data_IF_348411896819
#
_entry.id   IF_348411896819
#
_cell.length_a   1.000
_cell.length_b   1.000
_cell.length_c   1.000
_cell.angle_alpha   90.00
_cell.angle_beta   90.00
_cell.angle_gamma   90.00
#
_symmetry.space_group_name_H-M   'P 1'
#
loop_
_entity.id
_entity.type
_entity.pdbx_description
1 polymer ?
#
# COMPACT_ATOMS: atom_id res chain seq x y z
N UNK A 1 -43.18 -22.33 3.57
CA UNK A 1 -41.55 -23.03 4.57
C UNK A 1 -40.56 -23.02 4.09
N UNK A 2 -40.35 -23.48 2.57
CA UNK A 2 -38.71 -23.56 1.80
C UNK A 2 -38.69 -22.32 1.45
N UNK A 3 -39.32 -21.36 0.56
CA UNK A 3 -38.84 -20.31 0.00
C UNK A 3 -38.49 -19.30 0.70
N UNK A 4 -38.92 -19.13 2.32
CA UNK A 4 -38.21 -17.93 2.66
C UNK A 4 -37.11 -19.01 3.82
N UNK A 5 -37.03 -20.12 3.85
CA UNK A 5 -34.96 -20.67 4.22
C UNK A 5 -34.37 -20.26 2.98
N UNK A 6 -34.78 -20.66 1.82
CA UNK A 6 -34.05 -20.42 0.81
C UNK A 6 -33.45 -18.73 0.68
N UNK A 7 -34.15 -17.85 1.05
CA UNK A 7 -34.21 -16.04 1.06
C UNK A 7 -33.30 -15.66 2.02
N UNK A 8 -33.56 -16.55 3.07
CA UNK A 8 -32.64 -16.11 4.53
C UNK A 8 -30.96 -16.50 4.30
N UNK A 9 -31.15 -18.05 3.84
CA UNK A 9 -29.99 -18.96 3.72
C UNK A 9 -29.02 -17.31 2.52
N UNK A 10 -29.72 -16.98 1.15
CA UNK A 10 -28.80 -16.16 0.63
C UNK A 10 -28.80 -14.48 1.42
N UNK A 11 -29.62 -13.94 1.59
CA UNK A 11 -28.98 -13.24 2.68
C UNK A 11 -27.98 -13.27 3.44
N UNK A 12 -28.07 -13.83 4.52
CA UNK A 12 -26.96 -14.49 5.45
C UNK A 12 -25.72 -14.82 4.16
N UNK A 13 -25.81 -15.41 2.88
CA UNK A 13 -24.29 -15.88 2.09
C UNK A 13 -23.74 -14.41 1.78
N UNK A 14 -24.90 -13.30 1.22
CA UNK A 14 -24.68 -12.29 0.54
C UNK A 14 -24.34 -11.10 1.78
N UNK A 15 -24.22 -11.27 2.60
CA UNK A 15 -23.53 -10.34 4.31
C UNK A 15 -22.36 -10.83 4.27
N UNK A 16 -21.82 -12.55 4.62
CA UNK A 16 -20.83 -13.09 4.66
C UNK A 16 -19.62 -12.69 3.47
N UNK A 17 -20.47 -12.75 2.29
CA UNK A 17 -19.63 -12.32 1.12
C UNK A 17 -18.95 -10.93 1.25
N UNK A 18 -19.71 -10.00 1.67
CA UNK A 18 -20.08 -8.30 1.72
C UNK A 18 -18.44 -8.47 3.01
N UNK A 19 -18.65 -9.07 4.08
CA UNK A 19 -17.97 -8.83 5.18
C UNK A 19 -16.64 -9.41 4.63
N UNK A 20 -17.03 -10.44 3.95
CA UNK A 20 -15.38 -10.62 4.00
C UNK A 20 -14.89 -9.94 3.00
N UNK A 21 -15.28 -9.50 1.51
CA UNK A 21 -14.44 -8.95 0.56
C UNK A 21 -14.56 -7.22 1.18
N UNK A 22 -15.48 -6.64 2.33
CA UNK A 22 -14.65 -5.55 2.95
C UNK A 22 -13.72 -6.00 3.66
N UNK A 23 -13.64 -6.93 4.74
CA UNK A 23 -11.95 -6.98 5.14
C UNK A 23 -10.71 -7.39 4.12
N UNK A 24 -10.73 -7.93 3.43
CA UNK A 24 -9.61 -7.89 2.45
C UNK A 24 -9.37 -6.71 1.92
N UNK A 25 -10.03 -5.93 0.85
CA UNK A 25 -10.42 -5.05 0.46
C UNK A 25 -9.89 -3.61 1.62
N UNK A 26 -10.35 -3.64 2.92
CA UNK A 26 -9.66 -2.81 4.04
C UNK A 26 -8.23 -3.07 4.38
N UNK A 27 -7.81 -4.67 4.74
CA UNK A 27 -6.59 -5.17 5.32
C UNK A 27 -5.70 -4.88 3.79
N UNK A 28 -6.24 -4.45 2.68
CA UNK A 28 -4.80 -4.25 1.53
C UNK A 28 -5.15 -2.83 1.66
N UNK A 29 -5.91 -2.30 1.39
CA UNK A 29 -5.81 -0.35 1.43
C UNK A 29 -5.08 -0.13 2.80
N UNK A 30 -5.47 -0.79 3.81
CA UNK A 30 -3.89 -0.18 4.97
C UNK A 30 -3.10 -0.83 5.06
N UNK A 31 -2.39 -1.77 4.38
CA UNK A 31 -1.18 -2.09 3.83
C UNK A 31 -0.57 -1.43 2.78
N UNK A 32 -1.39 -1.21 2.13
CA UNK A 32 -0.66 -0.54 1.07
C UNK A 32 -0.03 0.83 1.18
N UNK A 33 -1.30 1.51 2.03
CA UNK A 33 -0.86 2.85 2.56
C UNK A 33 0.00 3.02 4.10
N UNK A 34 0.40 1.70 4.37
CA UNK A 34 1.33 1.36 5.55
C UNK A 34 3.03 1.91 4.69
N UNK A 35 2.76 0.57 4.08
CA UNK A 35 4.10 0.80 2.81
C UNK A 35 4.11 2.01 2.14
N UNK A 36 3.58 2.87 1.54
CA UNK A 36 3.57 3.85 1.10
C UNK A 36 4.42 5.10 2.22
N UNK A 37 3.43 5.30 3.00
CA UNK A 37 4.28 6.10 3.92
C UNK A 37 5.64 5.94 4.75
N UNK A 38 5.61 4.54 4.53
CA UNK A 38 7.13 4.32 5.12
C UNK A 38 8.07 4.71 4.50
N UNK A 39 8.06 4.04 3.29
CA UNK A 39 8.59 4.61 1.47
C UNK A 39 9.44 6.10 2.09
N UNK A 40 7.94 7.40 1.96
CA UNK A 40 8.00 8.64 2.39
C UNK A 40 9.36 8.64 3.72
N UNK A 41 8.98 8.48 4.66
CA UNK A 41 9.79 8.53 5.69
C UNK A 41 11.08 7.99 5.71
N UNK A 42 11.04 6.86 4.96
CA UNK A 42 12.54 6.57 4.62
C UNK A 42 13.16 7.25 3.73
N UNK A 43 12.52 7.65 2.42
CA UNK A 43 13.48 8.68 1.43
C UNK A 43 13.63 10.05 2.35
N UNK A 44 12.95 10.31 3.10
CA UNK A 44 13.04 12.13 3.72
C UNK A 44 14.25 11.44 5.01
N UNK A 45 13.96 10.67 5.57
CA UNK A 45 15.41 10.52 6.84
C UNK A 45 16.55 10.21 6.20
N UNK A 46 16.85 9.74 5.08
CA UNK A 46 17.80 9.39 4.16
C UNK A 46 18.67 10.64 3.35
N UNK A 47 17.61 11.83 2.83
CA UNK A 47 17.32 12.62 2.15
C UNK A 47 18.07 13.83 3.41
N UNK A 48 17.87 13.72 4.68
CA UNK A 48 18.15 14.91 5.88
C UNK A 48 19.76 14.26 6.69
N UNK A 49 19.68 12.97 6.12
CA UNK A 49 21.28 12.58 6.34
C UNK A 49 22.52 13.04 5.50
N UNK A 50 21.74 13.37 4.58
CA UNK A 50 22.59 13.96 2.88
C UNK A 50 22.68 12.67 1.80
N UNK A 51 22.42 11.75 2.43
CA UNK A 51 22.54 10.53 0.94
C UNK A 51 21.79 10.71 -0.19
N UNK A 52 22.94 10.19 -1.34
CA UNK A 52 22.29 10.99 -2.39
C UNK A 52 20.95 9.87 -3.47
N UNK A 53 20.69 10.47 -4.02
CA UNK A 53 19.65 10.22 -4.74
C UNK A 53 19.49 8.14 -5.04
N UNK A 54 20.67 8.11 -5.57
CA UNK A 54 21.27 6.99 -6.11
C UNK A 54 21.51 5.79 -4.92
N UNK A 55 22.27 6.44 -3.86
CA UNK A 55 22.20 5.09 -2.62
C UNK A 55 20.95 4.93 -1.59
N UNK A 56 19.46 5.89 -2.02
CA UNK A 56 18.04 5.57 -1.67
C UNK A 56 17.49 4.72 -2.43
N UNK A 57 17.92 5.27 -3.97
CA UNK A 57 17.46 3.95 -5.26
C UNK A 57 17.67 2.54 -5.07
N UNK A 58 19.27 2.34 -4.85
CA UNK A 58 19.87 1.04 -4.09
C UNK A 58 19.23 0.41 -2.61
N UNK A 59 18.99 1.49 -1.51
CA UNK A 59 18.61 0.72 -0.68
C UNK A 59 17.31 0.48 -0.71
N UNK A 60 16.21 0.76 -1.29
CA UNK A 60 15.01 0.65 -1.89
C UNK A 60 14.91 -0.37 -2.70
N UNK A 61 16.06 -0.44 -3.41
CA UNK A 61 15.65 -2.29 -4.36
C UNK A 61 15.90 -3.40 -3.70
N UNK A 62 17.22 -3.30 -2.80
CA UNK A 62 17.69 -4.56 -1.81
C UNK A 62 16.50 -4.41 -1.01
N UNK A 63 15.95 -3.39 -0.01
CA UNK A 63 15.53 -3.76 1.47
C UNK A 63 13.73 -3.79 1.40
N UNK A 64 13.37 -3.26 0.34
CA UNK A 64 12.11 -3.27 -0.04
C UNK A 64 11.38 -4.07 -1.50
N UNK A 65 12.26 -4.65 -2.26
CA UNK A 65 12.18 -5.38 -3.08
C UNK A 65 11.69 -4.72 -4.33
N UNK A 66 11.62 -3.52 -4.16
CA UNK A 66 11.39 -2.48 -5.33
C UNK A 66 12.00 -3.03 -6.73
N UNK A 67 11.44 -2.82 -7.99
CA UNK A 67 12.18 -2.64 -9.19
C UNK A 67 12.56 -1.36 -9.19
N UNK A 68 14.15 -0.66 -9.79
CA UNK A 68 14.86 -0.27 -10.25
C UNK A 68 13.71 0.94 -10.56
N UNK A 69 13.12 0.90 -11.98
CA UNK A 69 11.84 1.82 -12.15
C UNK A 69 11.25 2.31 -11.27
N UNK A 70 10.14 1.62 -10.40
CA UNK A 70 9.35 1.91 -9.24
C UNK A 70 10.67 2.73 -7.95
N UNK A 71 11.86 2.15 -7.78
CA UNK A 71 12.30 2.79 -6.86
C UNK A 71 12.60 4.44 -7.36
N UNK A 72 13.06 4.54 -8.39
CA UNK A 72 13.57 5.57 -8.94
C UNK A 72 12.40 6.89 -9.16
N UNK A 73 10.75 5.96 -9.44
CA UNK A 73 9.77 7.15 -9.58
C UNK A 73 9.47 7.32 -7.99
N UNK A 74 9.47 6.52 -7.25
CA UNK A 74 9.21 7.37 -5.74
C UNK A 74 10.06 8.26 -5.54
N UNK A 75 11.07 7.86 -5.34
CA UNK A 75 12.19 9.17 -5.21
C UNK A 75 12.55 9.89 -5.83
N UNK A 76 11.43 10.43 -7.00
CA UNK A 76 11.40 11.86 -8.03
C UNK A 76 10.29 12.01 -7.25
N UNK A 77 9.00 11.18 -6.88
CA UNK A 77 7.72 12.05 -6.85
C UNK A 77 7.75 12.45 -5.37
N UNK A 78 8.72 12.24 -3.87
CA UNK A 78 8.83 12.65 -2.89
C UNK A 78 10.15 14.02 -2.88
N UNK A 79 11.03 13.99 -4.15
CA UNK A 79 12.00 15.13 -4.38
C UNK A 79 11.41 16.23 -4.65
N UNK A 80 10.69 16.19 -5.94
CA UNK A 80 9.95 17.07 -6.65
C UNK A 80 8.76 17.84 -5.32
N UNK A 81 8.45 17.27 -4.27
CA UNK A 81 7.34 17.63 -3.55
C UNK A 81 8.61 18.90 -2.11
N UNK A 82 9.61 18.65 -2.40
CA UNK A 82 10.42 20.04 -1.65
C UNK A 82 11.02 21.09 -2.13
N UNK A 83 10.73 21.12 -4.20
CA UNK A 83 11.05 22.59 -4.51
C UNK A 83 10.09 23.41 -4.68
N UNK A 84 9.21 23.50 -3.43
CA UNK A 84 8.40 24.70 -3.43
C UNK A 84 8.53 25.31 -1.72
#
# INVERSE_FOLDING_TARGET
MKDVRDRKAREKYVRQEGEKEGFEKGLQKGMNKGIEKGIEIFISDNLEEGKSRQQIIEKLVKRFGLSESDAIMVVEKNTEGLKM
#
